data_IF_187081050192
#
_entry.id   IF_187081050192
#
_cell.length_a   1.000
_cell.length_b   1.000
_cell.length_c   1.000
_cell.angle_alpha   90.00
_cell.angle_beta   90.00
_cell.angle_gamma   90.00
#
_symmetry.space_group_name_H-M   'P 1'
#
loop_
_entity.id
_entity.type
_entity.pdbx_description
1 polymer ?
#
# COMPACT_ATOMS: atom_id res chain seq x y z
N UNK A 1 2.87 -22.21 -2.46
CA UNK A 1 3.30 -20.86 -1.62
C UNK A 1 4.53 -20.55 -2.00
N UNK A 2 5.55 -21.11 -1.47
CA UNK A 2 7.01 -20.96 -1.98
C UNK A 2 7.33 -20.40 -3.00
N UNK A 3 6.99 -20.83 -3.88
CA UNK A 3 6.75 -20.73 -5.31
C UNK A 3 7.24 -18.62 -5.33
N UNK A 4 6.17 -18.18 -4.37
CA UNK A 4 5.90 -16.53 -4.39
C UNK A 4 6.68 -15.93 -3.20
N UNK A 5 6.82 -16.54 -2.62
CA UNK A 5 7.72 -15.80 -1.17
C UNK A 5 9.14 -15.05 -1.90
N UNK A 6 9.29 -13.20 -1.62
CA UNK A 6 10.26 -12.75 -2.00
C UNK A 6 9.95 -12.59 -3.50
N UNK A 7 8.83 -12.44 -3.85
CA UNK A 7 8.71 -11.98 -5.07
C UNK A 7 7.91 -11.15 -5.43
N UNK A 8 7.86 -10.44 -6.86
CA UNK A 8 7.20 -9.52 -6.92
C UNK A 8 6.50 -10.26 -8.61
N UNK A 9 4.98 -10.38 -8.32
CA UNK A 9 4.30 -11.21 -9.36
C UNK A 9 3.84 -10.70 -10.66
N UNK A 10 4.11 -10.90 -11.81
CA UNK A 10 3.06 -10.36 -11.99
C UNK A 10 1.55 -10.89 -13.54
N UNK A 11 0.44 -10.66 -11.98
CA UNK A 11 -0.38 -11.39 -12.72
C UNK A 11 -1.94 -10.23 -11.82
N UNK A 12 -2.89 -10.81 -12.40
CA UNK A 12 -3.78 -10.33 -11.00
C UNK A 12 -4.31 -10.36 -9.50
N UNK A 13 -4.42 -9.54 -8.64
CA UNK A 13 -4.08 -9.68 -7.59
C UNK A 13 -5.43 -11.37 -6.82
N UNK A 14 -6.63 -11.28 -7.49
CA UNK A 14 -7.60 -12.71 -6.90
C UNK A 14 -6.66 -13.61 -7.71
N UNK A 15 -6.34 -13.84 -9.02
CA UNK A 15 -5.52 -15.10 -9.42
C UNK A 15 -4.57 -15.47 -8.12
N UNK A 16 -3.29 -14.54 -7.77
CA UNK A 16 -2.89 -15.01 -6.51
C UNK A 16 -3.48 -15.71 -5.55
N UNK A 17 -4.40 -14.35 -5.08
CA UNK A 17 -5.10 -14.51 -3.39
C UNK A 17 -5.22 -15.85 -3.31
N UNK A 18 -6.63 -16.43 -4.70
CA UNK A 18 -7.27 -17.61 -4.33
C UNK A 18 -6.44 -18.98 -4.45
N UNK A 19 -5.00 -19.08 -4.72
CA UNK A 19 -3.78 -19.90 -4.68
C UNK A 19 -3.18 -19.95 -3.47
N UNK A 20 -3.12 -18.77 -2.23
CA UNK A 20 -2.33 -18.64 -1.16
C UNK A 20 -3.48 -19.51 -0.43
N UNK A 21 -2.82 -20.06 1.00
CA UNK A 21 -3.37 -21.08 1.70
C UNK A 21 -3.81 -20.04 2.79
N UNK A 22 -5.32 -20.17 3.55
CA UNK A 22 -5.41 -19.83 4.30
C UNK A 22 -4.52 -19.38 5.42
N UNK A 23 -4.43 -18.28 6.28
CA UNK A 23 -4.16 -18.12 7.18
C UNK A 23 -2.35 -17.96 7.24
N UNK A 24 -2.10 -17.77 6.25
CA UNK A 24 -0.45 -17.69 5.74
C UNK A 24 0.21 -16.13 5.95
N UNK A 25 -0.48 -15.13 5.72
CA UNK A 25 0.13 -13.80 5.69
C UNK A 25 -0.07 -13.43 7.36
N UNK A 26 0.93 -12.81 7.42
CA UNK A 26 1.15 -11.97 9.10
C UNK A 26 0.88 -10.42 8.99
N UNK A 27 0.82 -9.89 8.32
CA UNK A 27 0.94 -8.73 7.40
C UNK A 27 0.45 -8.40 6.15
N UNK A 28 -0.84 -7.35 5.85
CA UNK A 28 -1.18 -6.87 4.23
C UNK A 28 -1.18 -5.67 4.72
N UNK A 29 0.02 -4.86 3.75
CA UNK A 29 0.03 -3.55 3.62
C UNK A 29 0.24 -2.83 2.19
N UNK A 30 -1.32 -2.41 1.82
CA UNK A 30 -1.49 -2.63 0.25
C UNK A 30 -1.85 -1.05 -0.21
N UNK A 31 -1.76 -0.75 -1.50
CA UNK A 31 -2.20 0.04 -1.91
C UNK A 31 -3.54 0.51 -3.03
N UNK A 32 -4.76 -0.21 -2.99
CA UNK A 32 -5.56 -0.13 -3.76
C UNK A 32 -5.86 0.71 -4.46
N UNK A 33 -6.71 0.54 -5.73
CA UNK A 33 -6.91 1.59 -6.28
C UNK A 33 -8.05 2.99 -5.79
N UNK A 34 -7.65 3.72 -6.09
CA UNK A 34 -8.44 5.10 -5.29
C UNK A 34 -10.03 5.38 -6.28
N UNK A 35 -10.91 5.66 -5.47
CA UNK A 35 -12.53 5.63 -6.11
C UNK A 35 -12.16 7.60 -5.70
N UNK A 36 -11.51 8.14 -7.15
CA UNK A 36 -11.73 9.47 -7.20
C UNK A 36 -13.14 10.35 -7.26
N UNK A 37 -13.55 11.22 -6.57
CA UNK A 37 -14.70 11.86 -7.22
C UNK A 37 -14.18 12.40 -8.40
N UNK A 38 -14.83 12.13 -9.19
CA UNK A 38 -14.37 13.20 -10.68
C UNK A 38 -15.83 13.93 -10.52
N UNK A 39 -16.41 14.17 -10.18
CA UNK A 39 -17.21 15.38 -10.31
C UNK A 39 -16.57 16.57 -10.14
N UNK A 40 -16.83 16.98 -11.93
CA UNK A 40 -16.19 18.12 -11.86
C UNK A 40 -14.57 18.37 -11.97
N UNK A 41 -14.33 18.64 -13.01
CA UNK A 41 -13.47 19.79 -13.75
C UNK A 41 -13.34 18.79 -15.02
N UNK A 42 -14.24 19.57 -15.98
CA UNK A 42 -12.68 19.64 -17.67
C UNK A 42 -12.07 20.80 -17.36
N UNK A 43 -11.16 20.32 -16.42
CA UNK A 43 -10.01 21.43 -16.24
C UNK A 43 -9.13 21.23 -16.89
N UNK A 44 -8.73 21.86 -17.97
CA UNK A 44 -7.47 21.83 -18.78
C UNK A 44 -5.59 22.09 -17.65
N UNK A 45 -6.40 22.02 -17.05
CA UNK A 45 -4.92 21.99 -15.84
C UNK A 45 -4.69 21.25 -15.42
N UNK A 46 -4.81 20.11 -16.06
CA UNK A 46 -4.09 18.64 -16.26
C UNK A 46 -3.42 18.31 -17.73
N UNK A 47 -3.66 19.03 -18.81
CA UNK A 47 -3.54 19.00 -20.13
C UNK A 47 -2.10 18.55 -20.18
N UNK A 48 -1.00 19.39 -19.71
CA UNK A 48 0.52 19.40 -20.59
C UNK A 48 1.65 19.08 -19.53
N UNK A 49 1.31 18.13 -18.62
CA UNK A 49 2.29 17.38 -17.97
C UNK A 49 2.29 15.67 -18.24
N UNK A 50 3.42 15.20 -18.60
CA UNK A 50 3.56 14.01 -18.81
C UNK A 50 3.39 13.11 -18.52
N UNK A 51 2.95 13.42 -16.68
CA UNK A 51 2.38 12.51 -16.15
C UNK A 51 0.72 12.27 -16.35
N UNK A 52 0.01 12.82 -17.23
CA UNK A 52 -1.22 12.55 -17.40
C UNK A 52 -1.79 12.32 -18.57
N UNK A 53 -0.85 12.20 -19.72
CA UNK A 53 -0.58 11.24 -21.01
C UNK A 53 -0.75 9.70 -20.39
N UNK A 54 0.14 8.94 -19.32
CA UNK A 54 -0.57 7.80 -18.82
C UNK A 54 -1.94 7.21 -18.90
N UNK A 55 -2.05 6.48 -20.04
CA UNK A 55 -3.47 5.64 -20.10
C UNK A 55 -3.94 5.27 -18.92
N UNK A 56 -3.12 5.00 -18.01
CA UNK A 56 -2.80 4.21 -16.51
C UNK A 56 -4.10 4.95 -15.73
N UNK A 57 -4.41 6.31 -15.77
CA UNK A 57 -5.26 7.16 -14.60
C UNK A 57 -6.47 6.74 -15.32
N UNK A 58 -7.05 5.99 -16.17
CA UNK A 58 -8.63 4.98 -16.55
C UNK A 58 -8.69 4.05 -15.55
N UNK A 59 -7.68 3.96 -14.73
CA UNK A 59 -7.77 2.38 -13.76
C UNK A 59 -8.62 2.80 -12.32
N UNK A 60 -8.92 3.92 -12.44
CA UNK A 60 -10.07 4.62 -11.49
C UNK A 60 -11.34 4.01 -11.30
N UNK A 61 -11.15 3.09 -10.45
CA UNK A 61 -11.86 1.81 -9.48
C UNK A 61 -13.87 2.34 -10.26
N UNK A 62 -14.31 2.34 -10.85
CA UNK A 62 -15.87 2.06 -11.36
C UNK A 62 -16.19 0.56 -10.94
N UNK A 63 -14.96 -0.17 -11.49
CA UNK A 63 -15.30 -1.62 -11.69
C UNK A 63 -14.28 -2.46 -10.69
N UNK A 64 -13.65 -2.04 -9.85
CA UNK A 64 -12.67 -2.62 -8.36
C UNK A 64 -13.82 -3.52 -7.81
N UNK A 65 -14.14 -4.85 -7.23
CA UNK A 65 -14.77 -5.35 -6.38
C UNK A 65 -13.57 -5.46 -5.11
N UNK A 66 -13.60 -4.52 -4.13
CA UNK A 66 -13.05 -4.15 -3.14
C UNK A 66 -13.51 -5.02 -2.36
N UNK A 67 -15.14 -5.70 -2.03
CA UNK A 67 -15.58 -6.44 -0.85
C UNK A 67 -14.75 -8.37 -0.88
N UNK A 68 -14.30 -8.59 -2.63
CA UNK A 68 -14.08 -9.92 -2.74
C UNK A 68 -12.40 -9.69 -2.20
N UNK A 69 -11.69 -8.21 -2.78
CA UNK A 69 -10.44 -8.71 -2.72
C UNK A 69 -10.30 -8.42 -0.91
N UNK A 70 -11.24 -8.24 -0.53
CA UNK A 70 -10.98 -7.77 1.34
C UNK A 70 -11.58 -8.77 2.01
N UNK A 71 -12.66 -9.81 1.60
CA UNK A 71 -12.74 -11.11 2.19
C UNK A 71 -11.57 -11.89 1.72
N UNK A 72 -10.57 -12.19 0.43
CA UNK A 72 -9.39 -12.72 0.35
C UNK A 72 -8.10 -12.09 1.29
N UNK A 73 -8.27 -11.15 1.94
CA UNK A 73 -6.92 -10.33 2.72
C UNK A 73 -7.47 -10.70 3.83
N UNK A 74 -8.54 -11.25 4.08
CA UNK A 74 -8.67 -11.55 5.36
C UNK A 74 -8.76 -12.91 5.80
N UNK A 75 -9.40 -13.85 4.70
CA UNK A 75 -8.87 -15.40 4.77
C UNK A 75 -7.33 -15.75 4.79
N UNK A 76 -6.65 -14.82 4.22
CA UNK A 76 -4.98 -15.52 3.88
C UNK A 76 -4.32 -14.85 5.51
N UNK A 77 -5.23 -13.76 5.92
CA UNK A 77 -4.35 -13.74 7.30
C UNK A 77 -4.06 -14.36 8.40
N UNK A 78 -2.90 -14.65 8.77
CA UNK A 78 -2.97 -15.62 10.00
C UNK A 78 -4.19 -14.95 11.14
N UNK A 79 -3.76 -13.54 11.32
CA UNK A 79 -4.67 -13.32 12.33
C UNK A 79 -4.27 -11.17 11.53
N UNK A 80 -6.07 -11.14 11.28
CA UNK A 80 -6.37 -9.87 10.63
C UNK A 80 -5.50 -8.88 11.10
N UNK A 81 -4.49 -8.13 10.03
CA UNK A 81 -3.76 -7.33 10.05
C UNK A 81 -3.37 -6.72 8.93
N UNK A 82 -4.52 -5.50 8.66
CA UNK A 82 -4.31 -5.02 7.32
C UNK A 82 -4.02 -3.92 7.66
N UNK A 83 -2.75 -2.85 6.94
CA UNK A 83 -3.16 -1.68 6.70
C UNK A 83 -3.16 -1.08 5.11
N UNK A 84 -4.26 -0.18 4.78
CA UNK A 84 -4.76 -0.56 3.86
C UNK A 84 -5.10 1.34 3.29
N UNK A 85 -4.29 1.30 2.65
CA UNK A 85 -4.02 2.82 1.97
C UNK A 85 -5.61 3.16 1.53
N UNK A 86 -5.87 4.43 1.25
CA UNK A 86 -7.44 4.28 1.05
C UNK A 86 -7.37 6.39 0.48
N UNK A 87 -8.16 6.85 -0.59
CA UNK A 87 -8.50 8.36 -0.43
C UNK A 87 -9.65 8.33 0.60
N UNK A 88 -9.61 10.00 0.84
CA UNK A 88 -11.03 10.10 1.99
C UNK A 88 -12.53 10.05 1.25
N UNK A 89 -12.51 9.85 -0.07
CA UNK A 89 -13.66 9.06 0.04
C UNK A 89 -14.31 7.60 0.16
N UNK A 90 -13.26 6.89 0.28
CA UNK A 90 -12.94 5.18 0.75
C UNK A 90 -13.44 5.08 2.17
N UNK A 91 -13.03 6.29 3.25
CA UNK A 91 -12.35 5.87 4.44
C UNK A 91 -13.58 5.59 5.27
N UNK A 92 -14.87 6.43 5.21
CA UNK A 92 -16.27 5.65 6.14
C UNK A 92 -16.49 3.93 5.27
N UNK A 93 -16.37 4.15 3.97
CA UNK A 93 -16.79 2.58 3.44
C UNK A 93 -16.45 1.83 3.83
N UNK A 94 -14.85 1.49 4.04
CA UNK A 94 -13.94 0.38 4.44
C UNK A 94 -13.73 0.28 5.75
N UNK A 95 -13.87 1.58 6.45
CA UNK A 95 -14.03 1.36 8.16
C UNK A 95 -14.91 0.32 8.07
N UNK A 96 -16.25 0.64 7.82
CA UNK A 96 -17.89 0.11 7.90
C UNK A 96 -17.90 -1.11 7.56
N UNK A 97 -17.12 -1.46 6.39
CA UNK A 97 -17.16 -2.92 5.89
C UNK A 97 -16.29 -4.34 7.30
N UNK A 98 -15.24 -3.37 7.57
CA UNK A 98 -14.24 -4.35 8.37
C UNK A 98 -15.30 -4.11 10.31
N UNK A 99 -15.92 -3.44 10.46
CA UNK A 99 -16.70 -3.25 11.50
C UNK A 99 -17.48 -3.78 11.34
N UNK A 100 -18.43 -4.29 10.18
CA UNK A 100 -19.92 -4.66 10.57
C UNK A 100 -19.13 -6.46 10.04
N UNK A 101 -18.17 -6.44 10.11
CA UNK A 101 -17.41 -7.99 10.54
C UNK A 101 -17.13 -8.25 11.80
N UNK A 102 -16.67 -6.98 12.67
CA UNK A 102 -16.26 -6.82 14.28
C UNK A 102 -14.73 -6.95 14.14
N UNK A 103 -14.02 -6.46 13.19
CA UNK A 103 -13.30 -6.46 13.40
C UNK A 103 -12.97 -4.68 13.80
N UNK A 104 -11.60 -4.84 14.70
CA UNK A 104 -11.19 -3.11 15.23
C UNK A 104 -10.64 -2.00 14.22
N UNK A 105 -11.49 -1.02 13.78
CA UNK A 105 -10.31 -0.05 12.93
C UNK A 105 -9.65 1.42 13.65
N UNK A 106 -8.72 2.13 12.76
CA UNK A 106 -7.93 2.65 13.14
C UNK A 106 -7.66 3.61 12.08
N UNK A 107 -7.93 4.86 12.20
CA UNK A 107 -7.60 5.75 10.73
C UNK A 107 -6.06 6.36 10.81
N UNK A 108 -5.09 6.00 10.18
CA UNK A 108 -3.51 6.60 10.41
C UNK A 108 -3.54 7.59 9.01
N UNK A 109 -2.93 8.17 9.62
CA UNK A 109 -2.59 9.95 8.81
C UNK A 109 -1.07 10.05 7.87
N UNK A 110 -0.63 9.77 6.77
CA UNK A 110 0.13 10.29 6.26
C UNK A 110 0.04 11.66 6.01
N UNK A 111 1.42 12.46 6.87
CA UNK A 111 1.13 14.12 6.25
C UNK A 111 2.35 14.70 5.64
N UNK A 112 2.03 14.77 4.45
CA UNK A 112 3.30 15.16 2.95
C UNK A 112 3.76 16.65 3.85
N UNK A 113 5.24 17.01 3.98
CA UNK A 113 5.16 18.01 4.40
C UNK A 113 5.48 18.97 2.97
N UNK A 114 5.95 18.05 1.64
CA UNK A 114 5.94 18.47 0.27
C UNK A 114 4.64 18.18 -0.57
N UNK A 115 3.52 18.56 -0.11
CA UNK A 115 2.39 18.67 -1.20
C UNK A 115 2.69 19.08 -2.52
N UNK A 116 2.11 19.25 -3.39
CA UNK A 116 2.17 19.80 -4.80
C UNK A 116 1.02 20.64 -4.70
N UNK A 117 1.23 21.99 -4.74
CA UNK A 117 0.28 23.08 -4.73
C UNK A 117 -0.34 23.67 -5.79
N UNK A 118 -1.52 22.42 -6.02
CA UNK A 118 -2.70 22.51 -6.75
C UNK A 118 -3.83 23.18 -6.06
N UNK A 119 -3.98 24.32 -5.73
CA UNK A 119 -5.11 24.88 -4.59
C UNK A 119 -6.30 25.47 -5.35
N UNK A 120 -5.93 26.06 -6.61
CA UNK A 120 -7.37 26.45 -7.60
C UNK A 120 -8.86 26.77 -6.28
N UNK A 121 -8.38 27.50 -5.05
CA UNK A 121 -9.10 27.83 -4.14
C UNK A 121 -9.83 26.12 -3.24
N UNK A 122 -9.12 25.31 -3.52
CA UNK A 122 -8.91 24.23 -2.35
C UNK A 122 -8.01 24.40 -1.64
N UNK A 123 -8.24 23.24 -0.86
CA UNK A 123 -7.36 22.72 0.57
C UNK A 123 -6.19 22.06 -0.21
N UNK A 124 -5.27 22.30 -0.18
CA UNK A 124 -3.88 21.59 -0.37
C UNK A 124 -3.90 19.76 -0.07
N UNK A 125 -3.98 19.20 -0.88
CA UNK A 125 -3.92 17.56 -0.71
C UNK A 125 -2.86 17.17 0.00
N UNK A 126 -2.27 17.47 1.40
CA UNK A 126 -1.00 17.54 2.22
C UNK A 126 -1.44 15.87 2.49
N UNK A 127 -2.35 15.53 2.77
CA UNK A 127 -2.84 13.96 4.01
C UNK A 127 -3.32 13.27 2.84
N UNK A 128 -2.41 11.61 3.01
CA UNK A 128 -3.36 10.41 2.86
C UNK A 128 -3.83 9.24 3.81
N UNK A 129 -4.77 8.73 3.85
CA UNK A 129 -5.36 8.04 4.88
C UNK A 129 -4.81 6.37 4.90
N UNK A 130 -5.24 5.29 5.91
CA UNK A 130 -4.37 4.66 6.17
C UNK A 130 -5.47 3.94 6.88
N UNK A 131 -5.75 2.85 7.01
CA UNK A 131 -6.68 2.43 7.72
C UNK A 131 -6.30 0.92 8.54
N UNK A 132 -6.00 1.09 9.59
CA UNK A 132 -5.41 -0.73 10.59
C UNK A 132 -6.68 -1.17 10.36
N UNK A 133 -6.61 -2.55 9.85
CA UNK A 133 -7.92 -3.31 10.53
C UNK A 133 -6.93 -4.43 11.49
N UNK A 134 -7.66 -4.66 12.53
CA UNK A 134 -7.47 -5.40 13.46
C UNK A 134 -8.21 -6.88 14.62
N UNK A 135 -7.65 -7.78 14.64
CA UNK A 135 -8.27 -8.81 15.13
C UNK A 135 -7.80 -8.33 16.39
N UNK A 136 -8.65 -9.46 17.54
CA UNK A 136 -7.84 -9.08 19.54
C UNK A 136 -6.27 -10.19 19.05
N UNK A 137 -5.14 -9.78 19.96
CA UNK A 137 -3.90 -10.35 19.78
C UNK A 137 -3.36 -10.37 18.47
N UNK A 138 -3.54 -9.58 17.38
CA UNK A 138 -2.73 -9.14 16.44
C UNK A 138 -1.59 -8.75 16.94
N UNK A 139 -0.34 -8.63 15.69
CA UNK A 139 1.42 -8.48 16.14
C UNK A 139 1.31 -6.24 16.33
N UNK A 140 1.59 -6.23 17.54
CA UNK A 140 1.97 -4.67 17.34
C UNK A 140 3.38 -4.28 18.37
N UNK A 141 4.13 -3.87 17.67
CA UNK A 141 5.11 -3.76 18.11
C UNK A 141 5.48 -3.12 19.19
N UNK A 142 5.52 -3.32 20.53
CA UNK A 142 5.62 -2.71 22.10
C UNK A 142 6.74 -1.94 22.78
N UNK A 143 7.79 -2.29 21.60
CA UNK A 143 9.31 -1.94 22.44
C UNK A 143 9.75 -0.64 22.09
N UNK A 144 9.08 -0.04 20.46
CA UNK A 144 8.87 0.80 20.29
C UNK A 144 8.91 1.97 21.07
N UNK A 145 9.58 3.38 20.83
CA UNK A 145 9.29 4.42 21.94
C UNK A 145 7.73 5.05 21.53
N UNK A 146 7.44 6.04 22.42
CA UNK A 146 5.65 6.48 21.92
C UNK A 146 5.68 7.27 21.03
N UNK A 147 7.14 8.25 20.32
CA UNK A 147 6.65 8.93 19.73
C UNK A 147 6.35 8.41 18.20
N UNK A 148 7.28 6.83 18.31
CA UNK A 148 6.63 6.02 16.81
C UNK A 148 5.49 5.33 16.49
N UNK A 149 4.64 5.67 18.01
CA UNK A 149 3.42 5.06 17.71
C UNK A 149 2.34 5.84 17.82
N UNK A 150 2.40 7.13 17.09
CA UNK A 150 1.85 8.31 16.87
C UNK A 150 1.30 7.64 16.19
N UNK A 151 -0.51 7.98 15.86
CA UNK A 151 -1.47 8.09 14.27
C UNK A 151 -1.24 8.65 13.35
N UNK A 152 -0.06 9.51 13.23
CA UNK A 152 0.49 10.58 12.26
C UNK A 152 1.86 10.22 11.89
N UNK A 153 1.75 10.25 10.93
CA UNK A 153 3.19 9.81 9.37
C UNK A 153 3.85 11.21 8.85
N UNK A 154 4.59 11.87 9.23
CA UNK A 154 5.13 12.80 8.86
C UNK A 154 6.79 12.75 7.84
N UNK A 155 6.54 12.30 6.52
CA UNK A 155 7.42 11.93 5.83
C UNK A 155 7.11 12.78 4.04
N UNK A 156 8.28 12.81 3.90
CA UNK A 156 8.44 13.68 2.21
C UNK A 156 7.29 12.89 1.32
N UNK A 157 6.87 12.91 0.44
CA UNK A 157 6.36 12.55 -0.42
C UNK A 157 7.68 11.84 -1.88
N UNK A 158 7.96 11.05 -2.37
CA UNK A 158 9.33 10.93 -3.32
C UNK A 158 9.05 11.99 -4.51
N UNK A 159 9.92 12.66 -5.26
CA UNK A 159 10.56 13.48 -6.08
C UNK A 159 10.28 12.89 -7.26
N UNK A 160 11.66 11.62 -7.37
CA UNK A 160 11.70 10.97 -8.22
C UNK A 160 10.40 9.69 -8.57
N UNK A 161 9.88 9.28 -9.06
CA UNK A 161 8.73 8.55 -8.71
C UNK A 161 8.90 7.24 -10.11
N UNK A 162 8.80 5.93 -10.24
CA UNK A 162 8.51 5.10 -10.96
C UNK A 162 7.29 5.11 -11.16
N UNK A 163 6.35 4.63 -10.24
CA UNK A 163 4.79 5.10 -9.98
C UNK A 163 4.38 6.36 -9.94
N UNK A 164 3.38 6.74 -10.16
CA UNK A 164 2.67 8.43 -9.43
C UNK A 164 2.46 8.28 -8.10
N UNK A 165 1.54 7.08 -7.37
CA UNK A 165 1.32 7.08 -6.50
C UNK A 165 2.55 6.34 -5.50
N UNK A 166 3.47 6.43 -5.92
CA UNK A 166 5.02 5.53 -5.16
C UNK A 166 4.86 5.86 -3.93
N UNK A 167 4.78 5.27 -2.92
CA UNK A 167 5.23 5.59 -0.90
C UNK A 167 6.48 5.57 -0.85
N UNK A 168 7.21 6.51 0.40
CA UNK A 168 8.06 6.62 0.36
C UNK A 168 8.51 5.42 1.30
N UNK A 169 9.74 4.82 1.15
CA UNK A 169 10.64 3.99 1.83
C UNK A 169 10.64 4.37 3.54
N UNK A 170 10.76 5.47 4.08
CA UNK A 170 10.70 5.47 5.35
C UNK A 170 9.32 5.29 6.01
N UNK A 171 8.48 5.76 5.20
CA UNK A 171 7.23 5.83 5.70
C UNK A 171 6.37 4.23 5.81
N UNK A 172 7.14 2.92 4.59
CA UNK A 172 6.80 2.21 5.00
C UNK A 172 7.49 1.44 5.57
N UNK A 173 9.11 1.52 6.09
CA UNK A 173 9.89 0.84 6.75
C UNK A 173 9.33 1.22 7.93
N UNK A 174 8.68 2.70 8.81
CA UNK A 174 7.84 2.73 10.06
C UNK A 174 6.62 1.78 9.84
N UNK A 175 5.93 1.51 9.33
CA UNK A 175 4.50 0.82 9.34
C UNK A 175 5.08 -0.70 9.14
N UNK A 176 6.02 -1.40 8.54
CA UNK A 176 6.58 -2.29 8.59
C UNK A 176 7.32 -2.62 10.23
N UNK A 177 7.75 -1.62 10.71
CA UNK A 177 8.46 -2.29 12.18
C UNK A 177 7.18 -2.06 13.16
N UNK A 178 6.57 -0.98 13.32
CA UNK A 178 4.96 -1.36 13.92
C UNK A 178 4.10 -2.80 13.60
N UNK A 179 4.10 -3.15 12.90
CA UNK A 179 2.73 -3.76 12.51
C UNK A 179 3.27 -5.02 12.00
N UNK A 180 4.78 -5.48 11.54
CA UNK A 180 5.19 -6.41 11.73
C UNK A 180 6.60 -7.14 12.47
N UNK A 181 6.66 -8.75 13.12
CA UNK A 181 7.86 -9.29 13.54
C UNK A 181 9.13 -9.33 12.26
N UNK A 182 10.41 -9.36 12.35
CA UNK A 182 11.12 -10.07 11.80
C UNK A 182 10.88 -11.51 10.93
N UNK A 183 11.25 -11.90 10.07
CA UNK A 183 10.88 -13.18 8.70
C UNK A 183 9.29 -13.32 8.90
N UNK A 184 8.66 -12.32 8.94
CA UNK A 184 6.81 -12.35 9.22
C UNK A 184 6.68 -12.25 7.46
N UNK A 185 5.60 -12.69 7.31
CA UNK A 185 5.22 -12.51 5.93
C UNK A 185 4.19 -11.49 5.50
N UNK A 186 4.78 -10.22 4.81
CA UNK A 186 4.28 -9.17 4.25
C UNK A 186 3.32 -9.39 2.76
N UNK A 187 2.13 -8.84 2.75
CA UNK A 187 1.56 -9.04 1.44
C UNK A 187 0.87 -7.41 0.40
N UNK A 188 1.43 -7.60 -0.43
CA UNK A 188 0.85 -6.31 -1.22
C UNK A 188 0.02 -6.51 -2.55
N UNK A 189 -1.18 -6.30 -2.19
CA UNK A 189 -1.78 -6.67 -3.80
C UNK A 189 -1.50 -5.55 -4.98
N UNK A 190 -1.23 -4.79 -4.60
CA UNK A 190 -0.96 -3.76 -5.53
C UNK A 190 0.49 -2.58 -5.80
N UNK A 191 1.31 -3.60 -6.03
CA UNK A 191 2.94 -2.89 -5.48
C UNK A 191 3.52 -1.93 -6.26
N UNK A 192 3.13 -1.86 -7.43
CA UNK A 192 3.52 -0.65 -8.35
C UNK A 192 4.79 -1.04 -8.76
N UNK A 193 5.42 0.27 -7.82
CA UNK A 193 6.55 0.55 -8.20
C UNK A 193 8.28 -0.48 -7.36
N UNK A 194 7.33 -1.36 -6.52
CA UNK A 194 7.47 -2.31 -5.61
C UNK A 194 8.63 -1.97 -4.39
N UNK A 195 8.17 -0.58 -3.93
CA UNK A 195 8.42 0.12 -2.51
C UNK A 195 8.65 -0.84 -1.23
N UNK A 196 6.99 -1.13 -1.26
CA UNK A 196 7.28 -2.40 -0.20
C UNK A 196 8.40 -3.37 -0.40
N UNK A 197 8.81 -4.23 -1.83
CA UNK A 197 9.19 -4.91 -1.45
C UNK A 197 10.67 -5.00 -0.99
N UNK A 198 11.28 -3.67 -1.64
CA UNK A 198 12.45 -3.40 -0.82
C UNK A 198 12.79 -3.14 0.49
N UNK A 199 11.24 -2.50 0.84
CA UNK A 199 11.58 -1.80 2.27
C UNK A 199 11.42 -3.37 2.97
N UNK A 200 10.44 -4.13 2.95
CA UNK A 200 10.70 -5.70 3.45
C UNK A 200 12.16 -6.07 3.66
N UNK A 201 12.29 -6.33 2.34
CA UNK A 201 13.74 -7.10 2.51
C UNK A 201 14.53 -6.66 2.81
N UNK A 202 14.97 -4.81 2.89
CA UNK A 202 15.79 -4.26 3.71
C UNK A 202 15.46 -4.80 5.50
N UNK A 203 14.62 -4.98 5.89
CA UNK A 203 14.38 -4.94 7.53
C UNK A 203 13.88 -6.56 7.88
N UNK A 204 14.50 -7.42 7.05
CA UNK A 204 14.60 -8.96 7.11
C UNK A 204 12.85 -9.24 7.35
N UNK A 205 12.35 -8.75 6.42
CA UNK A 205 11.18 -9.82 6.13
C UNK A 205 10.21 -10.04 4.93
N UNK A 206 10.04 -11.21 4.95
CA UNK A 206 9.61 -11.73 4.25
C UNK A 206 8.44 -11.19 3.19
N UNK A 207 8.33 -11.27 1.80
CA UNK A 207 7.21 -10.44 1.13
C UNK A 207 6.35 -11.43 0.03
N UNK A 208 5.26 -11.37 0.26
CA UNK A 208 4.37 -11.15 -1.44
C UNK A 208 4.15 -10.41 -1.64
N UNK A 209 4.41 -9.70 -3.17
CA UNK A 209 4.25 -8.56 -4.14
C UNK A 209 3.10 -9.10 -5.29
N UNK A 210 2.37 -7.92 -5.68
CA UNK A 210 1.29 -8.49 -6.83
C UNK A 210 1.61 -7.40 -7.74
N UNK A 211 1.51 -7.42 -9.20
CA UNK A 211 1.40 -5.61 -9.60
C UNK A 211 1.29 -6.76 -11.54
N UNK A 212 0.10 -6.25 -11.08
CA UNK A 212 -0.88 -6.58 -12.87
C UNK A 212 -0.37 -5.74 -14.03
N UNK A 213 -0.14 -4.15 -13.70
CA UNK A 213 0.71 -3.81 -15.30
C UNK A 213 1.92 -4.50 -15.09
N UNK A 214 2.56 -4.86 -16.41
CA UNK A 214 3.62 -5.62 -16.84
C UNK A 214 4.89 -4.40 -17.04
N UNK A 215 5.02 -3.25 -17.38
CA UNK A 215 5.65 -2.13 -17.34
C UNK A 215 5.91 -1.95 -15.80
N UNK A 216 4.98 -1.64 -15.26
CA UNK A 216 5.53 -1.46 -13.33
C UNK A 216 6.09 -2.62 -13.10
N UNK A 217 5.74 -3.73 -13.27
CA UNK A 217 6.55 -5.17 -12.62
C UNK A 217 7.51 -5.24 -13.28
N UNK A 218 8.08 -5.18 -14.02
CA UNK A 218 9.37 -5.04 -14.84
C UNK A 218 10.56 -3.87 -14.17
N UNK A 219 9.87 -3.08 -13.94
CA UNK A 219 10.33 -1.62 -13.22
C UNK A 219 10.59 -2.10 -12.14
N UNK A 220 9.99 -2.69 -10.93
CA UNK A 220 10.12 -2.99 -9.97
C UNK A 220 10.79 -4.10 -9.81
N UNK A 221 10.24 -5.00 -10.37
CA UNK A 221 11.64 -5.79 -10.00
C UNK A 221 13.14 -5.79 -10.24
N UNK A 222 13.47 -5.39 -11.14
CA UNK A 222 15.12 -4.31 -11.49
C UNK A 222 15.59 -3.69 -10.35
N UNK A 223 14.23 -2.98 -9.48
CA UNK A 223 15.07 -1.73 -8.27
C UNK A 223 14.75 -2.67 -7.58
N UNK A 224 14.10 -4.09 -7.26
CA UNK A 224 14.45 -4.67 -5.80
C UNK A 224 15.85 -5.47 -6.28
N UNK A 225 16.10 -6.03 -7.75
CA UNK A 225 17.63 -7.01 -7.68
C UNK A 225 18.38 -6.06 -7.30
N UNK A 226 18.23 -4.07 -7.87
CA UNK A 226 19.53 -3.49 -7.51
C UNK A 226 19.90 -3.00 -6.15
N UNK A 227 18.87 -2.97 -5.24
CA UNK A 227 18.59 -3.12 -3.99
C UNK A 227 18.90 -4.51 -2.96
N UNK A 228 18.80 -5.13 -3.39
CA UNK A 228 19.25 -6.22 -2.85
C UNK A 228 21.11 -6.79 -3.42
N UNK A 229 21.33 -6.62 -4.55
CA UNK A 229 22.31 -6.19 -5.19
C UNK A 229 23.70 -5.21 -4.18
N UNK A 230 22.91 -4.46 -3.55
CA UNK A 230 23.35 -3.06 -2.73
C UNK A 230 24.04 -3.38 -1.35
N UNK A 231 23.06 -4.32 -0.87
CA UNK A 231 23.02 -4.94 0.77
C UNK A 231 23.97 -5.65 0.93
N UNK A 232 24.51 -6.46 -0.37
CA UNK A 232 25.31 -7.40 -0.21
C UNK A 232 27.03 -6.81 -0.41
N UNK A 233 26.95 -6.22 -0.63
CA UNK A 233 28.19 -5.01 -0.65
C UNK A 233 28.94 -4.88 1.04
N UNK A 234 27.67 -4.84 2.01
CA UNK A 234 27.83 -4.19 3.11
C UNK A 234 27.50 -5.19 4.04
#
# INVERSE_FOLDING_TARGET
>A
MEQYINKIINADCMDILKQLPDKCIDLVLTDPPYILDMKGGKGKAFGDRALIKDKHIDFIAHDFDYINVFNELIRVCKKVNLCIFCSNAQISRTMKFFEDLGYKTTLLVWDKPNPIPLCNMKLVNNLEFIIWVKEDKTYFNNDLEMKHKLRSFKYPAPQERIHPTEKPHTLLNHLINLFSAENHLILDCFSGSGSLAIAANALNRRFICIEKDEDYWKASVERLENAQAQQKLF
#
